data_IF_323905837067
#
_entry.id   IF_323905837067
#
_cell.length_a   1.000
_cell.length_b   1.000
_cell.length_c   1.000
_cell.angle_alpha   90.00
_cell.angle_beta   90.00
_cell.angle_gamma   90.00
#
_symmetry.space_group_name_H-M   'P 1'
#
loop_
_entity.id
_entity.type
_entity.pdbx_description
1 polymer ?
#
# COMPACT_ATOMS: atom_id res chain seq x y z
N UNK A 1 -47.76 -37.33 -15.11
CA UNK A 1 -48.47 -36.45 -14.22
C UNK A 1 -46.93 -35.70 -13.47
N UNK A 2 -46.97 -34.40 -14.33
CA UNK A 2 -45.81 -33.74 -13.17
C UNK A 2 -46.20 -33.18 -12.11
N UNK A 3 -45.68 -33.47 -11.13
CA UNK A 3 -46.83 -32.07 -9.75
C UNK A 3 -46.65 -30.88 -9.98
N UNK A 4 -47.14 -30.03 -10.27
CA UNK A 4 -47.43 -28.61 -10.17
C UNK A 4 -46.69 -27.42 -9.42
N UNK A 5 -46.27 -28.92 -7.74
CA UNK A 5 -45.50 -27.65 -6.87
C UNK A 5 -44.29 -28.24 -6.86
N UNK A 6 -43.87 -28.62 -7.10
CA UNK A 6 -41.68 -28.32 -8.06
C UNK A 6 -41.50 -27.33 -9.22
N UNK A 7 -43.10 -26.35 -10.25
CA UNK A 7 -42.46 -25.86 -10.96
C UNK A 7 -42.89 -24.30 -10.43
N UNK A 8 -43.32 -24.18 -8.99
CA UNK A 8 -43.51 -22.76 -8.54
C UNK A 8 -41.65 -22.57 -7.47
N UNK A 9 -41.65 -23.73 -7.29
CA UNK A 9 -40.02 -23.34 -6.57
C UNK A 9 -39.06 -22.64 -7.18
N UNK A 10 -38.64 -23.53 -8.42
CA UNK A 10 -37.95 -23.06 -9.64
C UNK A 10 -37.85 -21.90 -10.11
N UNK A 11 -39.63 -21.44 -9.80
CA UNK A 11 -40.14 -20.09 -10.32
C UNK A 11 -39.42 -18.98 -9.58
N UNK A 12 -39.46 -19.49 -8.23
CA UNK A 12 -38.76 -18.45 -7.08
C UNK A 12 -37.78 -18.16 -7.33
N UNK A 13 -37.03 -19.39 -7.20
CA UNK A 13 -35.45 -19.35 -7.15
C UNK A 13 -34.80 -18.42 -8.58
N UNK A 14 -35.47 -18.56 -9.93
CA UNK A 14 -34.79 -18.18 -10.93
C UNK A 14 -35.71 -15.93 -10.25
N UNK A 15 -36.79 -15.87 -9.64
CA UNK A 15 -36.89 -14.46 -9.56
C UNK A 15 -35.98 -13.53 -8.51
N UNK A 16 -35.06 -14.55 -7.38
CA UNK A 16 -34.19 -13.95 -6.78
C UNK A 16 -32.92 -13.76 -7.49
N UNK A 17 -32.59 -14.45 -8.73
CA UNK A 17 -31.52 -13.83 -9.18
C UNK A 17 -31.41 -12.54 -9.93
N UNK A 18 -32.66 -11.51 -9.67
CA UNK A 18 -32.99 -10.31 -10.76
C UNK A 18 -32.30 -9.02 -9.80
N UNK A 19 -32.38 -9.55 -8.71
CA UNK A 19 -32.01 -8.67 -7.73
C UNK A 19 -30.22 -8.55 -7.52
N UNK A 20 -29.67 -8.85 -8.63
CA UNK A 20 -28.06 -7.88 -8.78
C UNK A 20 -28.44 -6.70 -8.05
N UNK A 21 -28.34 -6.20 -7.39
CA UNK A 21 -28.19 -4.97 -7.11
C UNK A 21 -27.04 -4.13 -7.24
N UNK A 22 -26.47 -3.32 -8.38
CA UNK A 22 -25.23 -2.81 -8.61
C UNK A 22 -24.70 -2.74 -7.56
N UNK A 23 -24.22 -2.71 -6.81
CA UNK A 23 -22.86 -2.57 -5.60
C UNK A 23 -22.22 -1.79 -6.06
N UNK A 24 -22.61 -0.45 -6.09
CA UNK A 24 -21.25 0.66 -6.18
C UNK A 24 -20.53 0.19 -4.70
N UNK A 25 -20.07 -1.02 -5.02
CA UNK A 25 -19.02 -1.30 -4.09
C UNK A 25 -17.75 -0.17 -4.28
N UNK A 26 -17.78 1.39 -3.88
CA UNK A 26 -16.19 1.68 -3.78
C UNK A 26 -15.37 0.63 -3.26
N UNK A 27 -14.84 -0.26 -4.00
CA UNK A 27 -14.34 -1.61 -3.70
C UNK A 27 -12.54 -1.02 -3.11
N UNK A 28 -12.83 0.01 -2.03
CA UNK A 28 -11.34 0.49 -1.41
C UNK A 28 -10.28 -0.91 -1.51
N UNK A 29 -9.27 -1.01 -2.19
CA UNK A 29 -8.33 -1.65 -2.50
C UNK A 29 -7.80 -2.81 -1.17
N UNK A 30 -7.45 -1.78 -0.24
CA UNK A 30 -7.54 -2.60 1.39
C UNK A 30 -7.56 -1.16 2.27
N UNK A 31 -8.29 -1.81 3.50
CA UNK A 31 -8.19 -0.67 4.42
C UNK A 31 -7.14 0.36 5.04
N UNK A 32 -7.14 1.67 5.61
CA UNK A 32 -6.76 2.49 5.81
C UNK A 32 -5.90 1.73 7.45
N UNK A 33 -4.37 2.34 7.48
CA UNK A 33 -3.99 2.07 8.43
C UNK A 33 -2.87 2.98 8.78
N UNK A 34 -2.73 3.09 10.11
CA UNK A 34 -1.64 3.93 10.65
C UNK A 34 -1.06 3.61 12.30
N UNK A 35 -0.16 3.00 12.22
CA UNK A 35 0.11 2.40 13.19
C UNK A 35 1.50 2.09 13.02
N UNK A 36 2.49 1.80 14.17
CA UNK A 36 3.80 0.99 14.42
C UNK A 36 4.53 0.96 13.73
N UNK A 37 4.65 2.56 12.82
CA UNK A 37 5.63 3.01 11.40
C UNK A 37 4.70 2.51 10.62
N UNK A 38 3.88 1.75 10.17
CA UNK A 38 3.25 1.53 8.82
C UNK A 38 2.06 2.35 8.57
N UNK A 39 2.17 2.99 7.71
CA UNK A 39 1.03 3.84 6.91
C UNK A 39 0.32 3.40 5.34
N UNK A 40 -0.99 3.25 5.87
CA UNK A 40 -1.44 2.50 4.52
C UNK A 40 -2.87 3.71 4.33
N UNK A 41 -2.87 4.44 3.37
CA UNK A 41 -3.76 5.45 2.78
C UNK A 41 -4.48 4.76 1.27
N UNK A 42 -5.73 4.25 1.68
CA UNK A 42 -6.45 4.05 0.29
C UNK A 42 -7.19 5.26 -0.69
N UNK A 43 -7.05 5.19 -2.05
CA UNK A 43 -7.77 5.97 -2.67
C UNK A 43 -8.58 5.10 -3.33
N UNK A 44 -9.53 5.79 -4.81
CA UNK A 44 -10.43 5.11 -5.42
C UNK A 44 -9.84 3.78 -6.11
N UNK A 45 -9.23 3.55 -6.94
CA UNK A 45 -8.46 2.80 -7.63
C UNK A 45 -6.97 2.57 -7.37
N UNK A 46 -6.14 3.27 -6.65
CA UNK A 46 -5.11 2.90 -5.77
C UNK A 46 -4.98 2.86 -4.40
N UNK A 47 -3.60 2.82 -3.65
CA UNK A 47 -3.41 3.15 -1.92
C UNK A 47 -1.33 3.58 -2.35
N UNK A 48 -1.44 4.06 -1.03
CA UNK A 48 -0.15 3.94 -0.66
C UNK A 48 0.42 4.00 0.82
N UNK A 49 1.26 3.14 0.39
CA UNK A 49 1.86 2.22 1.56
C UNK A 49 3.33 3.20 2.19
N UNK A 50 3.92 2.92 3.37
CA UNK A 50 5.00 3.65 4.48
C UNK A 50 4.85 2.82 5.21
N UNK A 51 6.17 1.79 5.04
CA UNK A 51 6.74 0.90 6.28
C UNK A 51 7.86 2.03 6.52
N UNK A 52 8.43 2.30 7.84
CA UNK A 52 9.29 3.31 8.94
C UNK A 52 9.53 2.39 9.86
N UNK A 53 10.47 0.77 9.69
CA UNK A 53 11.05 0.24 11.02
C UNK A 53 12.48 0.27 11.04
N UNK A 54 13.08 -0.18 11.84
CA UNK A 54 14.10 -0.29 12.33
C UNK A 54 15.40 0.06 11.29
N UNK A 55 15.23 1.84 10.73
CA UNK A 55 15.83 2.71 10.20
C UNK A 55 15.98 1.62 8.49
N UNK A 56 15.12 1.29 8.20
CA UNK A 56 14.82 0.42 7.14
C UNK A 56 12.69 1.69 6.44
N UNK A 57 13.16 2.01 5.15
CA UNK A 57 12.50 2.55 4.86
C UNK A 57 11.37 2.02 3.96
N UNK A 58 10.27 1.50 3.74
CA UNK A 58 9.70 1.68 2.06
C UNK A 58 8.55 2.07 2.10
N UNK A 59 8.72 2.98 0.32
CA UNK A 59 7.33 3.66 0.26
C UNK A 59 7.13 2.75 -1.20
N UNK A 60 5.64 2.33 -1.18
CA UNK A 60 4.87 2.18 -2.51
C UNK A 60 3.73 2.88 -2.70
N UNK A 61 3.39 2.84 -4.14
CA UNK A 61 2.24 3.60 -4.82
C UNK A 61 1.65 2.15 -5.68
N UNK A 62 0.90 1.45 -5.50
CA UNK A 62 -0.34 0.96 -6.04
C UNK A 62 -1.39 1.39 -6.96
N UNK A 63 -1.51 0.89 -7.96
CA UNK A 63 -2.87 1.69 -8.47
C UNK A 63 -3.53 0.74 -9.27
N UNK A 64 -4.50 0.51 -9.93
CA UNK A 64 -5.05 -0.06 -11.14
C UNK A 64 -5.59 0.38 -12.12
N UNK A 65 -4.64 0.27 -12.78
CA UNK A 65 -4.52 1.24 -14.31
C UNK A 65 -5.67 0.32 -15.55
N UNK A 66 -6.21 -0.99 -15.22
CA UNK A 66 -6.92 -1.21 -16.00
C UNK A 66 -8.04 -2.31 -14.90
N UNK A 67 -8.71 -2.94 -15.21
CA UNK A 67 -9.78 -3.80 -14.56
C UNK A 67 -9.00 -5.20 -14.17
N UNK A 68 -8.33 -5.30 -12.86
CA UNK A 68 -7.52 -6.76 -12.87
C UNK A 68 -6.32 -6.10 -12.83
N UNK A 69 -5.62 -5.48 -13.06
CA UNK A 69 -4.69 -4.56 -13.70
C UNK A 69 -4.04 -3.96 -12.80
N UNK A 70 -2.75 -4.39 -12.34
CA UNK A 70 -2.15 -3.27 -11.02
C UNK A 70 -0.80 -2.73 -11.69
N UNK A 71 -0.64 -1.54 -11.32
CA UNK A 71 0.80 -0.95 -11.45
C UNK A 71 1.51 -0.59 -10.06
N UNK A 72 2.62 -1.31 -9.71
CA UNK A 72 3.39 -0.44 -8.69
C UNK A 72 4.33 0.14 -8.57
N UNK A 73 4.57 1.17 -8.12
CA UNK A 73 5.68 1.82 -7.90
C UNK A 73 6.52 2.20 -6.49
N UNK A 74 7.64 2.12 -6.61
CA UNK A 74 8.14 1.82 -4.74
C UNK A 74 9.80 2.31 -4.44
N UNK A 75 9.97 2.38 -3.35
CA UNK A 75 11.19 2.15 -3.23
C UNK A 75 11.56 1.43 -1.61
N UNK A 76 12.90 1.12 -1.68
CA UNK A 76 13.23 0.24 -0.38
C UNK A 76 14.53 0.90 -0.17
N UNK A 77 14.57 1.43 1.12
CA UNK A 77 15.32 1.95 1.48
C UNK A 77 16.26 0.97 2.75
N UNK A 78 17.11 0.75 3.05
CA UNK A 78 17.72 0.21 4.67
C UNK A 78 19.42 0.65 4.39
N UNK A 79 19.80 0.83 6.39
CA UNK A 79 21.47 0.54 5.90
C UNK A 79 21.96 -0.66 5.54
N UNK A 80 23.30 -0.65 4.81
CA UNK A 80 23.98 -1.45 4.23
C UNK A 80 25.51 -1.07 4.93
N UNK A 81 25.70 -2.45 4.84
CA UNK A 81 27.34 -2.74 5.72
C UNK A 81 28.78 -1.34 5.08
N UNK A 82 29.24 -1.11 6.29
CA UNK A 82 30.51 0.02 5.62
C UNK A 82 29.69 1.41 5.66
N UNK A 83 28.75 2.06 7.06
CA UNK A 83 28.24 2.92 6.94
C UNK A 83 27.60 3.52 5.72
N UNK A 84 27.23 2.55 4.80
CA UNK A 84 26.45 3.05 3.04
C UNK A 84 24.90 2.92 4.00
N UNK A 85 23.91 3.04 2.54
CA UNK A 85 22.93 3.25 2.56
C UNK A 85 22.33 2.39 0.90
N UNK A 86 21.35 1.71 1.30
CA UNK A 86 20.95 0.82 0.22
C UNK A 86 19.83 1.54 -0.40
N UNK A 87 19.49 2.25 -1.68
CA UNK A 87 18.33 2.74 -2.21
C UNK A 87 17.56 1.44 -3.18
N UNK A 88 17.07 0.96 -3.08
CA UNK A 88 15.86 0.29 -4.24
C UNK A 88 15.05 1.02 -4.30
N UNK A 89 14.54 1.31 -6.18
CA UNK A 89 14.00 1.83 -6.69
C UNK A 89 13.21 0.94 -7.79
N UNK A 90 11.63 0.47 -7.51
CA UNK A 90 11.16 -0.65 -8.40
C UNK A 90 9.80 0.13 -8.98
N UNK A 91 9.88 -1.00 -10.07
CA UNK A 91 8.33 -0.64 -10.52
C UNK A 91 8.01 -2.09 -11.39
N UNK A 92 6.68 -2.66 -10.80
CA UNK A 92 6.45 -3.73 -11.08
C UNK A 92 5.04 -3.75 -12.42
N UNK A 93 4.52 -4.18 -13.32
CA UNK A 93 3.18 -3.99 -13.76
C UNK A 93 2.81 -5.40 -14.73
N UNK A 94 2.35 -4.68 -16.05
CA UNK A 94 2.28 -6.29 -17.13
C UNK A 94 3.28 -6.07 -17.92
N UNK A 95 4.43 -4.91 -18.12
CA UNK A 95 5.89 -4.95 -18.54
C UNK A 95 6.74 -5.58 -17.66
N UNK A 96 6.35 -6.52 -16.74
CA UNK A 96 7.17 -7.50 -15.73
C UNK A 96 8.15 -6.23 -14.64
N UNK A 97 8.95 -6.70 -13.86
CA UNK A 97 9.50 -5.67 -12.48
C UNK A 97 11.03 -5.61 -13.43
N UNK A 98 11.16 -4.13 -12.79
CA UNK A 98 12.48 -3.62 -12.74
C UNK A 98 12.89 -3.06 -11.67
N UNK A 99 13.84 -3.26 -11.33
CA UNK A 99 14.26 -2.57 -10.12
C UNK A 99 15.92 -1.82 -10.05
N UNK A 100 16.17 -0.79 -9.88
CA UNK A 100 17.38 0.09 -9.83
C UNK A 100 18.02 0.31 -7.94
N UNK A 101 19.05 -0.13 -8.42
CA UNK A 101 20.16 0.29 -6.90
C UNK A 101 21.14 1.47 -6.84
N UNK A 102 21.24 1.93 -5.71
CA UNK A 102 22.04 3.11 -5.11
C UNK A 102 22.87 3.06 -4.16
N UNK A 103 23.65 2.95 -4.04
CA UNK A 103 24.60 2.84 -2.56
C UNK A 103 24.99 4.50 -2.11
N UNK A 104 25.01 4.77 -1.01
CA UNK A 104 25.40 5.99 -0.53
C UNK A 104 25.53 5.59 0.52
N UNK A 105 27.06 7.03 1.09
CA UNK A 105 27.84 7.12 2.37
C UNK A 105 26.33 7.22 3.30
N UNK A 106 25.90 6.97 4.81
CA UNK A 106 25.32 7.16 5.43
C UNK A 106 25.68 8.31 5.76
N UNK A 107 24.95 9.77 5.71
CA UNK A 107 25.43 11.35 5.66
C UNK A 107 24.67 11.26 7.72
N UNK A 108 25.40 10.90 8.60
CA UNK A 108 24.91 11.27 9.63
C UNK A 108 24.67 13.03 9.97
N UNK A 109 23.93 13.70 10.00
CA UNK A 109 23.89 14.56 9.62
C UNK A 109 23.67 15.02 11.61
N UNK A 110 25.21 15.66 11.87
CA UNK A 110 25.20 15.55 13.50
C UNK A 110 24.43 16.87 13.54
N UNK A 111 23.22 17.31 14.30
CA UNK A 111 22.92 18.52 14.47
C UNK A 111 23.70 19.30 15.17
N UNK A 112 24.26 20.07 15.23
CA UNK A 112 24.68 20.83 15.80
C UNK A 112 23.92 21.28 17.06
N UNK A 113 23.78 21.14 17.98
CA UNK A 113 22.87 22.21 18.96
C UNK A 113 23.50 23.17 19.47
N UNK A 114 23.50 24.32 18.98
CA UNK A 114 23.95 25.52 19.79
C UNK A 114 24.19 25.66 21.18
N UNK A 115 25.28 25.72 22.29
CA UNK A 115 25.57 25.79 23.86
C UNK A 115 24.11 26.45 24.04
N UNK A 116 23.76 27.58 23.43
CA UNK A 116 22.62 28.47 23.96
C UNK A 116 21.08 27.97 24.46
N UNK A 117 20.92 26.70 23.43
CA UNK A 117 19.73 25.85 24.04
C UNK A 117 19.64 24.70 24.80
N UNK A 118 21.25 24.49 25.18
CA UNK A 118 21.53 23.43 26.16
C UNK A 118 21.16 24.56 27.79
N UNK A 119 21.02 25.68 27.81
CA UNK A 119 20.89 26.44 28.96
C UNK A 119 19.65 26.93 29.10
N UNK A 120 18.66 26.71 28.69
CA UNK A 120 17.12 27.27 29.10
C UNK A 120 16.54 25.74 29.51
N UNK A 121 17.27 24.83 29.71
CA UNK A 121 16.91 23.17 30.42
C UNK A 121 16.87 23.33 31.52
N UNK A 122 17.46 24.63 32.08
CA UNK A 122 17.98 24.33 33.55
C UNK A 122 18.05 25.92 34.62
N UNK A 123 16.41 25.93 34.72
CA UNK A 123 15.94 26.95 35.74
C UNK A 123 15.43 27.92 35.00
#
# INVERSE_FOLDING_TARGET
MVDPLFSSVILTLCLSLVTSAPTASVTRLVPSINDNGVILIPSDNSYYLRIDVDGSEREETVEEIAPGTLQVRGTYGQPFPGSKYLLVTYEAGPNGYVAKYSLSENQIQVQHLPPAVLKTAAG
#
